data_IF_326647687870
#
_entry.id   IF_326647687870
#
_cell.length_a   1.000
_cell.length_b   1.000
_cell.length_c   1.000
_cell.angle_alpha   90.00
_cell.angle_beta   90.00
_cell.angle_gamma   90.00
#
_symmetry.space_group_name_H-M   'P 1'
#
loop_
_entity.id
_entity.type
_entity.pdbx_description
1 polymer ?
#
# COMPACT_ATOMS: atom_id res chain seq x y z
N UNK A 1 0.70 -20.08 21.99
CA UNK A 1 1.53 -20.39 20.75
C UNK A 1 0.67 -18.81 20.19
N UNK A 2 -0.52 -19.43 19.84
CA UNK A 2 -1.56 -18.38 18.84
C UNK A 2 -1.70 -16.76 19.87
N UNK A 3 -1.87 -16.82 20.72
CA UNK A 3 -2.12 -15.70 21.42
C UNK A 3 -0.90 -14.45 21.73
N UNK A 4 0.50 -15.49 21.21
CA UNK A 4 1.70 -15.13 21.26
C UNK A 4 1.92 -13.98 19.55
N UNK A 5 1.09 -15.23 19.02
CA UNK A 5 1.26 -14.23 17.60
C UNK A 5 0.00 -13.21 16.91
N UNK A 6 -0.72 -13.26 18.15
CA UNK A 6 -1.81 -12.33 18.23
C UNK A 6 -1.72 -10.69 18.57
N UNK A 7 -0.35 -10.52 19.60
CA UNK A 7 0.08 -9.29 20.05
C UNK A 7 1.06 -8.47 19.14
N UNK A 8 0.26 -7.00 19.45
CA UNK A 8 0.95 -6.30 18.54
C UNK A 8 2.55 -6.85 18.59
N UNK A 9 3.06 -6.55 17.44
CA UNK A 9 4.70 -7.25 17.65
C UNK A 9 5.33 -5.82 17.27
N UNK A 10 6.78 -5.48 17.89
CA UNK A 10 7.42 -4.10 17.70
C UNK A 10 7.80 -4.18 16.36
N UNK A 11 8.00 -2.65 15.71
CA UNK A 11 8.71 -2.23 14.76
C UNK A 11 9.44 -3.07 14.16
N UNK A 12 10.72 -3.24 14.82
CA UNK A 12 11.86 -4.05 14.55
C UNK A 12 11.72 -5.53 13.77
N UNK A 13 10.94 -6.21 14.46
CA UNK A 13 10.44 -7.71 14.68
C UNK A 13 9.91 -7.61 12.85
N UNK A 14 9.14 -6.72 12.39
CA UNK A 14 8.25 -7.01 11.09
C UNK A 14 9.45 -6.61 10.25
N UNK A 15 10.35 -5.10 10.97
CA UNK A 15 11.64 -4.88 9.55
C UNK A 15 12.53 -6.09 9.53
N UNK A 16 12.88 -6.71 10.82
CA UNK A 16 13.38 -7.81 10.54
C UNK A 16 13.40 -8.89 9.33
N UNK A 17 12.13 -9.81 10.00
CA UNK A 17 11.26 -10.51 8.86
C UNK A 17 10.97 -9.73 8.01
N UNK A 18 10.56 -8.57 7.56
CA UNK A 18 10.84 -7.85 5.94
C UNK A 18 12.24 -8.30 5.10
N UNK A 19 13.00 -8.24 6.05
CA UNK A 19 14.39 -7.67 5.63
C UNK A 19 14.92 -9.20 5.12
N UNK A 20 14.27 -10.14 6.00
CA UNK A 20 15.00 -11.45 5.80
C UNK A 20 14.27 -12.12 4.24
N UNK A 21 13.04 -12.05 3.78
CA UNK A 21 11.96 -12.20 2.62
C UNK A 21 12.86 -11.36 2.12
N UNK A 22 13.73 -10.34 1.95
CA UNK A 22 14.11 -9.64 0.75
C UNK A 22 15.33 -10.32 0.66
N UNK A 23 16.66 -10.69 0.79
CA UNK A 23 17.07 -11.54 1.19
C UNK A 23 16.95 -12.40 0.35
N UNK A 24 15.84 -13.49 0.64
CA UNK A 24 15.53 -14.76 -0.12
C UNK A 24 14.95 -14.32 -1.67
N UNK A 25 14.51 -13.58 -1.51
CA UNK A 25 13.78 -13.10 -3.24
C UNK A 25 14.97 -12.61 -3.55
N UNK A 26 16.25 -11.76 -3.20
CA UNK A 26 17.17 -11.36 -4.01
C UNK A 26 18.09 -12.52 -4.13
N UNK A 27 18.19 -13.68 -3.06
CA UNK A 27 19.08 -14.67 -3.46
C UNK A 27 18.45 -15.74 -4.40
N UNK A 28 17.22 -16.03 -4.89
CA UNK A 28 16.30 -16.56 -5.78
C UNK A 28 16.00 -15.68 -6.91
N UNK A 29 16.69 -14.40 -7.35
CA UNK A 29 16.82 -13.61 -8.11
C UNK A 29 15.12 -13.20 -8.48
N UNK A 30 14.52 -12.56 -7.52
CA UNK A 30 12.79 -12.16 -7.81
C UNK A 30 12.97 -11.21 -7.40
N UNK A 31 11.74 -10.55 -7.74
CA UNK A 31 11.91 -9.14 -7.31
C UNK A 31 10.73 -8.94 -6.50
N UNK A 32 10.96 -7.67 -5.32
CA UNK A 32 9.79 -7.46 -4.15
C UNK A 32 8.85 -5.87 -5.16
N UNK A 33 7.66 -6.80 -6.00
CA UNK A 33 7.58 -5.43 -6.70
C UNK A 33 5.55 -5.52 -6.77
N UNK A 34 4.89 -4.58 -6.09
CA UNK A 34 3.16 -4.42 -6.23
C UNK A 34 3.15 -4.07 -7.29
N UNK A 35 3.52 -3.13 -8.02
CA UNK A 35 3.27 -1.95 -9.25
C UNK A 35 3.13 -2.56 -10.10
N UNK A 36 3.88 -3.54 -10.45
CA UNK A 36 4.03 -4.45 -12.17
C UNK A 36 3.00 -5.64 -12.08
N UNK A 37 2.18 -5.95 -11.00
CA UNK A 37 1.33 -6.62 -11.04
C UNK A 37 0.12 -5.74 -11.78
N UNK A 38 -0.17 -4.86 -11.10
CA UNK A 38 -1.19 -3.47 -11.59
C UNK A 38 -1.35 -4.02 -13.28
N UNK A 39 0.27 -3.15 -13.75
CA UNK A 39 0.41 -3.62 -15.30
C UNK A 39 0.02 -4.96 -15.94
N UNK A 40 0.12 -5.93 -15.79
CA UNK A 40 0.16 -7.73 -15.57
C UNK A 40 -1.54 -7.69 -15.51
N UNK A 41 -2.54 -7.37 -14.52
CA UNK A 41 -3.60 -7.78 -14.61
C UNK A 41 -4.82 -6.69 -15.32
N UNK A 42 -4.23 -5.47 -16.06
CA UNK A 42 -4.45 -4.55 -17.27
C UNK A 42 -4.35 -5.41 -18.65
N UNK A 43 -3.11 -6.27 -18.74
CA UNK A 43 -3.01 -7.00 -20.22
C UNK A 43 -4.14 -8.05 -20.01
N UNK A 44 -4.08 -8.81 -18.91
CA UNK A 44 -5.19 -10.23 -18.74
C UNK A 44 -6.39 -9.55 -18.92
N UNK A 45 -7.06 -8.38 -19.18
CA UNK A 45 -8.06 -7.73 -19.08
C UNK A 45 -8.40 -7.65 -20.40
N UNK A 46 -7.03 -7.61 -21.39
CA UNK A 46 -7.20 -7.23 -22.58
C UNK A 46 -6.64 -5.76 -22.69
N UNK A 47 -6.04 -4.93 -22.41
CA UNK A 47 -5.16 -3.62 -22.04
C UNK A 47 -4.32 -4.21 -23.23
N UNK A 48 -3.53 -5.60 -23.30
CA UNK A 48 -2.12 -6.14 -24.53
C UNK A 48 -2.28 -5.40 -25.76
N UNK A 49 -4.02 -5.34 -26.22
CA UNK A 49 -3.66 -4.83 -27.68
C UNK A 49 -4.13 -3.22 -27.86
N UNK A 50 -3.99 -2.62 -27.20
CA UNK A 50 -4.60 -1.20 -26.81
C UNK A 50 -3.57 -0.10 -27.28
N UNK A 51 -1.95 -0.89 -26.61
CA UNK A 51 -0.47 0.26 -26.76
C UNK A 51 0.80 -0.73 -27.07
N UNK A 52 1.86 -0.44 -27.16
CA UNK A 52 2.99 -1.34 -27.18
C UNK A 52 3.36 -1.12 -25.60
N UNK A 53 2.90 0.16 -24.79
CA UNK A 53 3.00 -0.09 -23.35
C UNK A 53 2.44 -1.23 -22.46
N UNK A 54 1.38 -2.29 -23.40
CA UNK A 54 0.62 -3.44 -22.60
C UNK A 54 1.23 -4.50 -23.69
N UNK A 55 2.22 -4.47 -24.24
CA UNK A 55 2.49 -5.42 -25.23
C UNK A 55 3.85 -6.12 -24.92
N UNK A 56 3.75 -6.87 -24.08
CA UNK A 56 4.47 -7.90 -23.38
C UNK A 56 4.10 -8.78 -22.76
N UNK A 57 4.73 -10.01 -22.88
CA UNK A 57 4.67 -11.95 -22.39
C UNK A 57 4.57 -11.38 -20.60
N UNK A 58 3.15 -11.51 -20.14
CA UNK A 58 2.97 -11.44 -18.71
C UNK A 58 3.04 -12.49 -18.20
N UNK A 59 3.73 -13.69 -18.73
CA UNK A 59 4.28 -15.44 -18.54
C UNK A 59 5.31 -14.57 -17.22
N UNK A 60 6.20 -13.85 -17.96
CA UNK A 60 7.56 -13.23 -17.26
C UNK A 60 6.87 -12.61 -16.04
N UNK A 61 6.19 -12.17 -15.61
CA UNK A 61 5.92 -11.47 -14.50
C UNK A 61 4.77 -12.90 -13.38
N UNK A 62 4.83 -13.77 -13.86
CA UNK A 62 4.56 -15.13 -13.18
C UNK A 62 4.50 -14.60 -11.64
N UNK A 63 5.68 -14.82 -11.03
CA UNK A 63 6.40 -14.41 -9.93
C UNK A 63 5.36 -13.44 -9.07
N UNK A 64 5.88 -12.52 -9.63
CA UNK A 64 4.58 -11.08 -8.91
C UNK A 64 3.60 -11.34 -9.12
N UNK A 65 2.86 -11.84 -9.46
CA UNK A 65 1.31 -12.38 -9.61
C UNK A 65 1.20 -13.52 -8.32
N UNK A 66 2.10 -14.50 -8.38
CA UNK A 66 1.59 -15.28 -7.12
C UNK A 66 2.25 -14.56 -5.82
N UNK A 67 3.34 -14.02 -5.87
CA UNK A 67 3.59 -12.95 -4.14
C UNK A 67 2.14 -11.85 -4.08
N UNK A 68 1.17 -11.35 -5.09
CA UNK A 68 0.04 -10.18 -4.51
C UNK A 68 -0.94 -11.20 -4.49
N UNK A 69 -1.02 -12.19 -5.15
CA UNK A 69 -1.67 -13.44 -4.02
C UNK A 69 -1.48 -13.80 -2.54
N UNK A 70 -0.39 -14.15 -2.37
CA UNK A 70 0.25 -14.27 -1.28
C UNK A 70 0.33 -13.59 -0.11
N UNK A 71 0.66 -12.46 -0.97
CA UNK A 71 0.30 -10.84 0.11
C UNK A 71 -1.72 -10.81 0.55
N UNK A 72 -1.70 -10.80 -0.68
CA UNK A 72 -3.53 -10.95 -0.03
C UNK A 72 -4.42 -11.94 0.64
N UNK A 73 -3.95 -13.14 0.76
CA UNK A 73 -4.31 -14.11 1.34
C UNK A 73 -3.66 -13.77 2.83
N UNK A 74 -2.65 -13.55 2.82
CA UNK A 74 -1.82 -13.26 4.02
C UNK A 74 -2.39 -11.89 4.75
N UNK A 75 -2.97 -11.34 4.02
CA UNK A 75 -3.39 -9.99 4.52
C UNK A 75 -4.69 -10.11 5.08
N UNK A 76 -5.67 -10.92 4.63
CA UNK A 76 -7.00 -12.01 4.69
C UNK A 76 -6.63 -12.80 6.23
N UNK A 77 -5.90 -13.25 6.09
CA UNK A 77 -5.70 -13.96 7.30
C UNK A 77 -4.96 -13.47 8.39
N UNK A 78 -4.75 -12.10 8.45
CA UNK A 78 -3.65 -11.43 9.30
C UNK A 78 -5.31 -10.49 9.96
N UNK A 79 -6.06 -10.30 9.26
CA UNK A 79 -7.26 -9.27 9.25
C UNK A 79 -8.05 -10.09 10.08
N UNK A 80 -8.51 -11.76 9.72
CA UNK A 80 -9.57 -12.06 9.95
C UNK A 80 -9.04 -13.71 11.31
N UNK A 81 -8.07 -14.00 11.15
CA UNK A 81 -7.77 -15.23 12.60
C UNK A 81 -6.83 -14.54 13.20
N UNK A 82 -5.91 -14.13 12.67
CA UNK A 82 -4.64 -13.52 13.53
C UNK A 82 -5.01 -11.87 14.17
N UNK A 83 -6.43 -11.23 14.26
CA UNK A 83 -7.00 -10.05 14.95
C UNK A 83 -6.73 -10.35 16.20
N UNK A 84 -6.02 -9.41 16.48
CA UNK A 84 -6.38 -8.99 18.33
C UNK A 84 -7.64 -7.73 18.19
N UNK A 85 -8.85 -8.07 18.74
CA UNK A 85 -9.84 -7.07 19.44
C UNK A 85 -9.24 -5.81 20.46
N UNK A 86 -7.76 -6.25 20.91
CA UNK A 86 -7.26 -4.78 21.59
C UNK A 86 -7.49 -3.81 20.54
N UNK A 87 -8.04 -2.33 21.37
CA UNK A 87 -8.18 -1.03 20.47
C UNK A 87 -6.92 -0.96 20.24
N UNK A 88 -6.53 -0.19 18.70
CA UNK A 88 -5.51 0.34 18.25
C UNK A 88 -5.04 1.41 19.29
N UNK A 89 -3.82 1.91 19.56
CA UNK A 89 -3.24 2.90 20.31
C UNK A 89 -2.86 4.46 19.42
N UNK A 90 -3.59 4.58 19.51
CA UNK A 90 -3.29 6.29 18.80
C UNK A 90 -2.65 7.20 19.55
N UNK A 91 -1.53 8.04 19.23
CA UNK A 91 -1.30 9.58 20.08
C UNK A 91 -2.70 10.29 20.37
N UNK A 92 -2.82 10.61 21.44
CA UNK A 92 -3.80 11.85 21.75
C UNK A 92 -3.78 13.17 20.91
N UNK A 93 -2.19 13.24 20.48
CA UNK A 93 -2.28 13.85 19.31
C UNK A 93 -3.01 13.96 17.94
N UNK A 94 -2.92 12.95 17.42
CA UNK A 94 -3.63 12.26 16.29
C UNK A 94 -5.10 12.14 16.52
N UNK A 95 -5.60 11.79 17.20
CA UNK A 95 -6.79 11.98 17.86
C UNK A 95 -7.73 12.91 17.89
N UNK A 96 -6.83 14.12 18.40
CA UNK A 96 -7.55 15.49 18.27
C UNK A 96 -7.60 15.97 17.26
N UNK A 97 -6.24 15.89 16.01
CA UNK A 97 -6.69 16.47 14.48
C UNK A 97 -7.33 15.58 13.72
N UNK A 98 -7.73 14.01 13.98
CA UNK A 98 -8.88 13.25 13.48
C UNK A 98 -10.26 13.76 13.71
N UNK A 99 -10.14 14.24 15.03
CA UNK A 99 -11.48 14.73 15.41
C UNK A 99 -12.10 16.43 14.48
N UNK A 100 -10.63 17.09 14.27
CA UNK A 100 -10.84 18.54 13.60
C UNK A 100 -11.08 17.67 12.23
N UNK A 101 -11.07 17.19 11.75
CA UNK A 101 -11.32 16.67 10.13
C UNK A 101 -12.41 16.09 10.20
N UNK A 102 -13.32 15.95 11.28
CA UNK A 102 -14.86 15.14 11.10
C UNK A 102 -14.60 13.57 11.42
N UNK A 103 -13.20 12.59 11.39
CA UNK A 103 -13.24 11.74 11.60
C UNK A 103 -13.44 10.73 12.78
N UNK A 104 -14.23 10.49 13.50
CA UNK A 104 -13.86 9.87 14.58
C UNK A 104 -13.50 8.35 14.56
N UNK A 105 -12.30 8.71 16.04
CA UNK A 105 -11.68 7.47 15.75
C UNK A 105 -12.33 6.05 17.32
N UNK A 106 -12.82 5.07 16.13
CA UNK A 106 -13.44 4.00 16.75
C UNK A 106 -12.50 2.66 17.25
N UNK A 107 -11.33 2.99 17.94
CA UNK A 107 -10.31 2.25 18.24
C UNK A 107 -9.79 0.88 17.20
N UNK A 108 -10.54 0.80 16.18
CA UNK A 108 -10.04 0.02 14.75
C UNK A 108 -8.99 0.80 14.46
N UNK A 109 -8.36 -0.23 13.30
CA UNK A 109 -7.32 -0.04 12.22
C UNK A 109 -7.41 0.97 11.08
N UNK A 110 -9.05 1.02 11.05
CA UNK A 110 -9.49 1.04 9.66
C UNK A 110 -10.89 2.42 10.05
N UNK A 111 -10.92 3.59 9.74
CA UNK A 111 -12.06 4.71 10.16
C UNK A 111 -12.96 4.15 9.59
N UNK A 112 -13.89 3.64 10.51
CA UNK A 112 -15.62 3.68 9.54
C UNK A 112 -16.32 4.31 9.10
N UNK A 113 -16.18 6.06 9.42
CA UNK A 113 -16.71 6.52 9.24
C UNK A 113 -16.38 6.68 7.34
N UNK A 114 -15.10 6.09 6.92
CA UNK A 114 -14.73 6.58 5.52
C UNK A 114 -14.84 4.60 5.06
N UNK A 115 -13.81 3.92 5.69
CA UNK A 115 -14.28 2.55 5.22
C UNK A 115 -15.88 2.05 5.09
N UNK A 116 -16.59 2.57 5.26
CA UNK A 116 -17.75 1.80 4.84
C UNK A 116 -18.87 1.95 3.68
N UNK A 117 -19.73 0.88 3.19
CA UNK A 117 -20.20 0.64 1.84
C UNK A 117 -21.39 1.81 1.44
N UNK A 118 -21.79 2.76 2.56
CA UNK A 118 -21.92 4.13 2.27
C UNK A 118 -21.41 5.55 1.58
N UNK A 119 -20.40 5.18 2.40
CA UNK A 119 -19.30 6.64 1.79
C UNK A 119 -18.97 5.82 0.66
N UNK A 120 -18.17 4.48 0.30
CA UNK A 120 -17.82 3.73 -0.81
C UNK A 120 -18.82 4.52 -1.95
N UNK A 121 -20.09 4.22 -2.11
CA UNK A 121 -20.85 4.29 -2.97
C UNK A 121 -21.79 5.96 -3.27
N UNK A 122 -20.96 6.74 -1.68
CA UNK A 122 -21.36 8.47 -2.16
C UNK A 122 -20.70 8.94 -3.32
N UNK A 123 -20.94 10.08 -3.58
CA UNK A 123 -20.65 10.57 -4.98
C UNK A 123 -19.10 11.28 -4.57
N UNK A 124 -18.89 11.65 -3.53
CA UNK A 124 -17.55 11.87 -2.93
C UNK A 124 -17.06 11.08 -2.48
N UNK A 125 -17.21 9.51 -2.03
CA UNK A 125 -16.57 8.61 -1.70
C UNK A 125 -15.69 7.89 -2.98
N UNK A 126 -16.63 8.01 -4.24
CA UNK A 126 -16.55 7.62 -5.64
C UNK A 126 -15.58 8.60 -6.01
N UNK A 127 -15.55 9.57 -5.43
CA UNK A 127 -14.68 10.33 -6.89
C UNK A 127 -13.17 10.68 -6.06
N UNK A 128 -13.16 10.78 -4.32
CA UNK A 128 -12.10 10.16 -4.34
C UNK A 128 -11.18 9.09 -4.08
N UNK A 129 -11.79 8.22 -4.15
CA UNK A 129 -11.28 6.57 -4.67
C UNK A 129 -10.58 6.33 -6.17
N UNK A 130 -11.70 6.90 -7.31
CA UNK A 130 -11.47 6.68 -8.37
C UNK A 130 -9.95 8.11 -8.69
N UNK A 131 -10.42 9.23 -7.97
CA UNK A 131 -9.07 10.09 -8.50
C UNK A 131 -7.53 9.65 -7.52
N UNK A 132 -8.62 9.44 -6.41
CA UNK A 132 -7.03 8.62 -5.34
C UNK A 132 -6.46 7.95 -6.13
N UNK A 133 -7.13 6.99 -6.78
CA UNK A 133 -6.22 5.50 -7.44
C UNK A 133 -5.73 6.07 -8.67
N UNK A 134 -6.46 7.08 -9.58
CA UNK A 134 -5.36 7.48 -10.59
C UNK A 134 -4.27 7.94 -10.61
N UNK A 135 -4.29 8.85 -9.66
CA UNK A 135 -3.24 9.63 -9.25
C UNK A 135 -1.90 8.83 -8.34
N UNK A 136 -2.20 7.87 -8.28
CA UNK A 136 -1.32 6.08 -7.24
C UNK A 136 -1.30 5.56 -8.45
N UNK A 137 -1.65 5.75 -9.30
CA UNK A 137 -1.40 4.94 -10.64
C UNK A 137 -0.32 5.56 -11.94
N UNK A 138 -1.11 6.50 -12.00
CA UNK A 138 -0.29 7.86 -12.97
C UNK A 138 1.21 8.00 -12.14
N UNK A 139 1.15 8.17 -10.82
CA UNK A 139 2.48 8.61 -10.03
C UNK A 139 3.58 7.38 -10.07
N UNK A 140 2.88 6.37 -9.81
CA UNK A 140 3.82 4.88 -9.39
C UNK A 140 4.42 4.93 -11.10
N UNK A 141 3.85 5.10 -11.99
CA UNK A 141 4.12 5.09 -13.44
C UNK A 141 5.33 5.69 -13.72
N UNK A 142 4.99 6.99 -13.45
CA UNK A 142 5.83 8.08 -13.96
C UNK A 142 7.20 8.19 -12.90
N UNK A 143 7.10 7.91 -11.83
CA UNK A 143 8.36 7.32 -10.65
C UNK A 143 9.34 6.29 -11.50
N UNK A 144 8.57 5.33 -12.24
CA UNK A 144 8.78 4.04 -12.62
C UNK A 144 8.74 2.87 -11.78
N UNK A 145 8.27 3.30 -10.48
CA UNK A 145 7.80 2.43 -9.01
C UNK A 145 7.02 2.81 -8.45
N UNK A 146 6.77 1.85 -7.19
CA UNK A 146 5.92 2.05 -6.09
C UNK A 146 6.72 2.63 -4.63
N UNK A 147 6.07 2.37 -4.01
CA UNK A 147 6.92 2.17 -2.26
C UNK A 147 8.06 1.24 -2.02
N UNK A 148 7.20 -0.16 -2.48
CA UNK A 148 7.61 -1.87 -2.67
C UNK A 148 9.24 -1.37 -3.59
N UNK A 149 9.09 -0.62 -4.88
CA UNK A 149 9.90 -0.54 -5.63
C UNK A 149 11.03 0.08 -5.39
N UNK A 150 10.74 1.38 -4.73
CA UNK A 150 11.95 2.41 -4.52
C UNK A 150 12.42 2.60 -2.89
N UNK A 151 11.63 2.76 -2.12
CA UNK A 151 11.49 2.98 -0.64
C UNK A 151 11.88 1.30 0.45
N UNK A 152 11.44 0.34 -0.29
CA UNK A 152 12.29 -1.67 -0.46
C UNK A 152 13.14 -1.46 -1.12
N UNK A 153 12.92 -1.76 -2.12
CA UNK A 153 14.07 -2.56 -2.89
C UNK A 153 15.13 -1.66 -3.16
N UNK A 154 14.89 -0.27 -3.91
CA UNK A 154 15.97 0.63 -4.41
C UNK A 154 16.58 1.31 -3.20
N UNK A 155 16.32 1.55 -2.29
CA UNK A 155 16.83 2.57 -1.70
C UNK A 155 17.97 1.59 -0.31
N UNK A 156 17.36 0.34 -0.63
CA UNK A 156 18.59 -0.99 -0.04
C UNK A 156 19.72 -1.28 -0.88
N UNK A 157 19.20 -1.08 -2.52
CA UNK A 157 20.10 -1.10 -3.31
C UNK A 157 21.11 0.30 -3.73
N UNK A 158 20.91 1.40 -2.67
CA UNK A 158 21.36 2.33 -2.59
C UNK A 158 21.37 3.34 -3.84
N UNK A 159 19.85 3.46 -4.59
CA UNK A 159 20.16 3.93 -6.10
C UNK A 159 19.28 5.78 -5.65
N UNK A 160 20.07 6.63 -5.93
CA UNK A 160 20.16 7.58 -6.04
C UNK A 160 18.92 8.29 -6.60
N UNK A 161 18.37 7.33 -8.03
CA UNK A 161 16.78 7.88 -8.21
C UNK A 161 15.79 7.70 -7.65
N UNK A 162 16.15 6.55 -6.77
CA UNK A 162 14.58 5.90 -5.59
C UNK A 162 14.87 6.54 -4.48
N UNK A 163 16.01 7.51 -4.33
CA UNK A 163 15.98 7.76 -3.18
C UNK A 163 15.23 9.56 -2.96
N UNK A 164 15.24 9.67 -4.57
CA UNK A 164 14.48 11.23 -4.46
C UNK A 164 13.12 11.24 -4.93
N UNK A 165 12.80 9.81 -5.50
CA UNK A 165 11.18 9.35 -6.01
C UNK A 165 10.61 9.24 -4.10
N UNK A 166 11.34 8.82 -2.54
CA UNK A 166 10.77 8.55 -1.91
C UNK A 166 10.73 10.33 -1.46
N UNK A 167 11.66 10.73 -1.33
CA UNK A 167 11.08 12.59 -0.98
C UNK A 167 10.09 12.49 -1.51
N UNK A 168 9.92 12.71 -3.11
CA UNK A 168 8.94 13.41 -3.71
C UNK A 168 7.70 12.89 -3.04
N UNK A 169 7.30 11.13 -2.86
CA UNK A 169 6.23 10.43 -1.66
C UNK A 169 6.22 10.96 -0.48
N UNK A 170 6.73 11.81 0.19
CA UNK A 170 7.01 12.05 1.77
C UNK A 170 6.46 13.18 1.41
N UNK A 171 6.72 13.95 0.43
CA UNK A 171 6.37 15.38 0.60
C UNK A 171 5.14 15.36 -0.06
N UNK A 172 4.82 14.31 -1.30
CA UNK A 172 3.12 14.52 -1.60
C UNK A 172 2.62 14.19 0.00
N UNK A 173 2.84 13.02 0.77
CA UNK A 173 1.79 12.56 1.73
C UNK A 173 2.16 13.53 2.62
N UNK A 174 2.64 14.58 3.44
CA UNK A 174 2.60 15.57 3.79
C UNK A 174 1.93 16.67 3.31
N UNK A 175 2.07 17.05 2.03
CA UNK A 175 0.75 18.15 1.13
C UNK A 175 -0.56 17.85 1.04
N UNK A 176 -0.76 16.50 1.02
CA UNK A 176 -1.83 15.57 1.42
C UNK A 176 -2.82 15.40 2.47
N UNK A 177 -1.96 15.40 3.62
CA UNK A 177 -2.22 15.13 5.45
C UNK A 177 -2.75 16.61 5.50
N UNK A 178 -1.73 17.82 5.53
CA UNK A 178 -1.66 18.69 6.14
C UNK A 178 -2.77 20.04 4.70
N UNK A 179 -3.16 19.78 3.88
CA UNK A 179 -3.47 20.68 2.71
C UNK A 179 -4.32 19.76 1.88
N UNK A 180 -4.71 18.90 1.90
CA UNK A 180 -5.97 18.80 0.98
C UNK A 180 -6.68 17.43 1.79
N UNK A 181 -6.39 16.79 2.44
CA UNK A 181 -7.32 15.91 3.64
C UNK A 181 -8.45 17.39 4.31
N UNK A 182 -7.82 18.66 5.04
CA UNK A 182 -9.02 19.28 5.21
C UNK A 182 -9.63 20.04 4.21
N UNK A 183 -9.89 20.04 3.35
CA UNK A 183 -10.01 20.96 2.21
C UNK A 183 -11.27 19.37 1.85
N UNK A 184 -11.01 18.28 1.36
CA UNK A 184 -11.68 17.16 1.40
C UNK A 184 -12.59 16.72 2.24
N UNK A 185 -12.55 16.68 3.60
CA UNK A 185 -13.11 16.22 5.25
C UNK A 185 -13.76 17.53 5.78
#
# INVERSE_FOLDING_TARGET
>A
MFEFIKQPWPWYISGTAIAFIMVLLLYFGKSFGFSSNLRTICILAGAGKSNNFFDFDWKTQRWNLLFLLGAVAGGFMAGTILKNDAPLQLSTATITDLKALHIPFDGRLNPSAIFNWHFALSLKGVMIFLGGGFLVGFGSRYAGGCTSGHAISGLSNLQLPSLWAVIGFFVGGLIMTHWLLPLIF
#
